data_IF_948405706824
#
_entry.id   IF_948405706824
#
_cell.length_a   1.000
_cell.length_b   1.000
_cell.length_c   1.000
_cell.angle_alpha   90.00
_cell.angle_beta   90.00
_cell.angle_gamma   90.00
#
_symmetry.space_group_name_H-M   'P 1'
#
loop_
_entity.id
_entity.type
_entity.pdbx_description
1 polymer ?
#
# COMPACT_ATOMS: atom_id res chain seq x y z
N UNK A 1 12.26 36.50 -4.25
CA UNK A 1 11.94 35.47 -3.10
C UNK A 1 12.77 34.22 -3.52
N UNK A 2 12.96 33.25 -2.71
CA UNK A 2 13.84 31.85 -2.38
C UNK A 2 12.78 30.74 -3.14
N UNK A 3 12.83 30.00 -4.01
CA UNK A 3 11.86 28.93 -4.81
C UNK A 3 12.93 28.05 -4.98
N UNK A 4 12.24 26.80 -5.08
CA UNK A 4 12.87 25.75 -5.16
C UNK A 4 12.78 25.63 -7.13
N UNK A 5 13.75 25.22 -7.77
CA UNK A 5 14.09 25.56 -9.14
C UNK A 5 13.41 24.15 -9.67
N UNK A 6 12.50 23.69 -10.64
CA UNK A 6 12.38 22.64 -11.24
C UNK A 6 13.65 22.22 -11.79
N UNK A 7 13.82 21.23 -12.57
CA UNK A 7 15.00 20.07 -13.29
C UNK A 7 14.59 20.53 -14.24
N UNK A 8 15.33 21.38 -15.65
CA UNK A 8 15.18 21.67 -16.74
C UNK A 8 15.38 20.93 -17.65
N UNK A 9 15.53 19.60 -17.57
CA UNK A 9 15.66 18.16 -17.83
C UNK A 9 14.48 16.57 -17.46
N UNK A 10 13.36 16.77 -18.00
CA UNK A 10 13.33 15.33 -17.56
C UNK A 10 13.91 14.56 -17.84
N UNK A 11 14.43 14.12 -18.86
CA UNK A 11 15.04 13.05 -20.01
C UNK A 11 16.56 12.75 -20.15
N UNK A 12 17.24 12.35 -20.04
CA UNK A 12 18.66 11.56 -20.61
C UNK A 12 18.54 10.86 -21.65
N UNK A 13 19.33 11.34 -22.81
CA UNK A 13 19.76 10.34 -23.78
C UNK A 13 20.90 9.31 -23.67
N UNK A 14 20.82 8.36 -23.64
CA UNK A 14 22.13 7.44 -24.05
C UNK A 14 22.37 6.56 -25.08
N UNK A 15 22.65 7.35 -26.61
CA UNK A 15 22.29 6.52 -27.99
C UNK A 15 20.98 6.38 -28.12
N UNK A 16 20.29 5.08 -28.16
CA UNK A 16 19.26 5.26 -28.68
C UNK A 16 17.88 5.03 -27.51
N UNK A 17 18.26 4.59 -26.51
CA UNK A 17 17.78 4.57 -25.24
C UNK A 17 17.52 6.23 -24.52
N UNK A 18 16.25 6.43 -24.12
CA UNK A 18 16.32 7.88 -23.44
C UNK A 18 15.13 7.37 -22.05
N UNK A 19 16.14 8.02 -21.18
CA UNK A 19 16.20 7.22 -19.77
C UNK A 19 15.21 8.84 -18.97
N UNK A 20 14.02 8.76 -18.61
CA UNK A 20 13.42 9.14 -18.17
C UNK A 20 13.00 9.64 -16.30
N UNK A 21 13.67 10.91 -15.90
CA UNK A 21 13.40 10.67 -14.28
C UNK A 21 12.27 10.15 -13.42
N UNK A 22 11.17 10.51 -14.42
CA UNK A 22 10.18 9.59 -13.53
C UNK A 22 9.91 8.17 -13.32
N UNK A 23 10.59 7.79 -14.82
CA UNK A 23 10.78 6.13 -14.94
C UNK A 23 11.64 5.56 -13.68
N UNK A 24 12.58 6.24 -13.62
CA UNK A 24 13.53 5.89 -12.76
C UNK A 24 12.88 5.97 -11.07
N UNK A 25 12.41 7.09 -10.53
CA UNK A 25 11.39 7.31 -9.15
C UNK A 25 10.89 5.68 -9.23
N UNK A 26 9.90 5.82 -10.30
CA UNK A 26 9.19 4.65 -9.84
C UNK A 26 9.89 3.59 -9.89
N UNK A 27 10.67 3.18 -10.69
CA UNK A 27 11.84 1.93 -10.68
C UNK A 27 12.42 2.05 -9.67
N UNK A 28 12.89 2.84 -8.49
CA UNK A 28 13.05 2.95 -7.23
C UNK A 28 12.73 2.70 -6.21
N UNK A 29 11.04 3.43 -6.66
CA UNK A 29 9.82 3.18 -5.67
C UNK A 29 9.59 1.34 -5.27
N UNK A 30 9.27 1.09 -6.66
CA UNK A 30 9.55 -0.61 -6.84
C UNK A 30 10.35 -1.48 -5.88
N UNK A 31 11.62 -1.12 -6.26
CA UNK A 31 12.62 -1.45 -5.80
C UNK A 31 12.28 -1.49 -3.87
N UNK A 32 12.25 -0.45 -3.36
CA UNK A 32 12.15 -0.16 -2.01
C UNK A 32 10.85 -0.83 -2.08
N UNK A 33 9.63 -0.99 -2.10
CA UNK A 33 8.43 -1.46 -2.15
C UNK A 33 8.76 -3.18 -1.62
N UNK A 34 9.60 -3.58 -2.78
CA UNK A 34 10.11 -5.27 -2.98
C UNK A 34 10.91 -5.59 -1.28
N UNK A 35 11.99 -4.32 -1.52
CA UNK A 35 12.89 -4.99 0.02
C UNK A 35 12.15 -4.77 1.80
N UNK A 36 11.38 -3.77 1.29
CA UNK A 36 10.75 -3.63 2.13
C UNK A 36 9.52 -5.02 3.08
N UNK A 37 9.16 -5.03 1.65
CA UNK A 37 7.83 -5.90 1.59
C UNK A 37 8.61 -7.48 2.18
N UNK A 38 9.75 -7.72 1.39
CA UNK A 38 10.49 -8.97 1.74
C UNK A 38 11.36 -9.32 3.27
N UNK A 39 11.37 -7.45 3.39
CA UNK A 39 12.09 -7.87 5.25
C UNK A 39 10.70 -8.01 6.21
N UNK A 40 9.77 -7.22 5.70
CA UNK A 40 8.47 -7.45 6.50
C UNK A 40 8.30 -8.90 6.39
N UNK A 41 8.11 -9.32 5.57
CA UNK A 41 7.56 -10.89 5.29
C UNK A 41 8.58 -11.82 5.83
N UNK A 42 9.65 -11.61 5.79
CA UNK A 42 10.63 -12.66 6.67
C UNK A 42 10.45 -12.23 8.21
N UNK A 43 10.33 -11.53 8.80
CA UNK A 43 9.98 -10.97 10.07
C UNK A 43 8.84 -11.54 10.60
N UNK A 44 7.86 -12.09 9.74
CA UNK A 44 6.33 -12.93 10.05
C UNK A 44 6.63 -14.39 9.24
N UNK A 45 8.27 -14.72 9.31
CA UNK A 45 8.56 -16.28 9.54
C UNK A 45 8.35 -16.49 7.64
N UNK A 46 8.24 -15.80 6.91
CA UNK A 46 7.82 -16.09 5.24
C UNK A 46 9.35 -16.30 4.53
N UNK A 47 9.45 -16.85 3.44
CA UNK A 47 10.80 -16.54 2.84
C UNK A 47 10.82 -15.44 2.32
N UNK A 48 11.26 -14.64 1.89
CA UNK A 48 11.96 -13.28 1.49
C UNK A 48 11.51 -13.15 -0.02
N UNK A 49 12.50 -14.51 -0.57
CA UNK A 49 11.76 -14.78 -1.85
C UNK A 49 10.36 -14.64 -2.63
N UNK A 50 9.56 -14.97 -1.75
CA UNK A 50 7.97 -15.06 -1.76
C UNK A 50 7.82 -13.48 -2.64
N UNK A 51 8.20 -12.42 -2.00
CA UNK A 51 7.57 -10.93 -2.28
C UNK A 51 8.70 -10.75 -3.74
N UNK A 52 9.06 -11.59 -4.16
CA UNK A 52 9.60 -11.20 -5.35
C UNK A 52 9.18 -11.46 -6.47
N UNK A 53 8.67 -13.22 -6.17
CA UNK A 53 7.57 -14.15 -6.95
C UNK A 53 6.20 -12.88 -7.37
N UNK A 54 5.98 -12.27 -5.67
CA UNK A 54 4.61 -11.65 -5.96
C UNK A 54 4.53 -10.90 -6.55
N UNK A 55 6.14 -9.33 -6.41
CA UNK A 55 6.18 -8.79 -7.50
C UNK A 55 6.51 -8.54 -9.01
N UNK A 56 7.02 -10.37 -9.61
CA UNK A 56 6.86 -10.78 -10.74
C UNK A 56 5.50 -10.84 -11.49
N UNK A 57 4.43 -10.51 -10.44
CA UNK A 57 3.24 -10.98 -11.39
C UNK A 57 3.09 -9.50 -11.04
N UNK A 58 2.86 -8.58 -9.51
CA UNK A 58 1.83 -7.33 -9.58
C UNK A 58 2.55 -6.75 -10.11
N UNK A 59 3.67 -6.26 -10.52
CA UNK A 59 4.45 -5.15 -11.37
C UNK A 59 3.64 -5.35 -12.32
N UNK A 60 4.18 -6.20 -13.55
CA UNK A 60 3.60 -6.07 -15.21
C UNK A 60 2.01 -5.82 -14.94
N UNK A 61 1.29 -6.67 -13.95
CA UNK A 61 -0.10 -6.19 -14.62
C UNK A 61 -0.64 -5.40 -13.58
N UNK A 62 0.04 -4.02 -12.80
CA UNK A 62 0.10 -2.86 -11.99
C UNK A 62 0.41 -2.13 -13.61
N UNK A 63 1.36 -2.41 -14.15
CA UNK A 63 2.03 -1.03 -15.65
C UNK A 63 0.24 -1.46 -16.43
N UNK A 64 0.34 -2.64 -16.49
CA UNK A 64 -0.90 -2.83 -17.84
C UNK A 64 -2.16 -1.99 -17.18
N UNK A 65 -2.24 -2.49 -16.17
CA UNK A 65 -3.19 -1.70 -15.19
C UNK A 65 -3.83 0.15 -15.30
N UNK A 66 -2.41 0.52 -14.97
CA UNK A 66 -2.23 1.71 -15.09
C UNK A 66 -2.49 2.36 -16.78
N UNK A 67 -2.24 1.29 -17.64
CA UNK A 67 -2.06 1.77 -18.93
C UNK A 67 -3.74 1.83 -19.44
N UNK A 68 -4.44 0.81 -18.95
CA UNK A 68 -5.97 0.34 -19.49
C UNK A 68 -6.72 2.09 -18.49
N UNK A 69 -6.27 2.03 -17.62
CA UNK A 69 -7.21 3.01 -16.30
C UNK A 69 -6.84 4.59 -17.33
N UNK A 70 -5.78 5.01 -17.52
CA UNK A 70 -5.48 6.32 -18.35
C UNK A 70 -6.14 6.06 -19.73
N UNK A 71 -5.65 5.32 -20.27
CA UNK A 71 -6.64 5.09 -21.80
C UNK A 71 -8.34 4.82 -21.62
N UNK A 72 -8.52 4.70 -20.52
CA UNK A 72 -10.00 5.10 -20.29
C UNK A 72 -10.51 6.31 -19.84
N UNK A 73 -9.93 7.27 -19.54
CA UNK A 73 -10.02 7.97 -18.41
C UNK A 73 -9.25 9.65 -19.67
N UNK A 74 -8.75 9.17 -20.56
CA UNK A 74 -8.77 10.14 -21.81
C UNK A 74 -9.16 10.68 -22.62
N UNK A 75 -10.49 11.85 -22.41
CA UNK A 75 -11.46 11.95 -22.76
C UNK A 75 -10.97 12.56 -24.33
N UNK A 76 -9.58 13.14 -23.99
CA UNK A 76 -9.21 14.06 -25.58
C UNK A 76 -8.55 13.18 -26.62
N UNK A 77 -8.40 12.34 -26.76
CA UNK A 77 -8.07 11.05 -27.74
C UNK A 77 -6.53 11.64 -28.32
N UNK A 78 -6.07 12.27 -27.61
CA UNK A 78 -5.05 12.34 -27.53
C UNK A 78 -3.78 11.21 -27.24
N UNK A 79 -4.44 10.04 -26.27
CA UNK A 79 -3.64 9.00 -26.21
C UNK A 79 -3.53 7.42 -27.48
N UNK A 80 -4.86 8.35 -28.03
CA UNK A 80 -5.03 6.81 -29.40
C UNK A 80 -3.81 7.15 -30.42
N UNK A 81 -3.53 8.70 -30.20
CA UNK A 81 -2.77 9.23 -31.51
C UNK A 81 -1.14 8.78 -31.47
N UNK A 82 -0.95 8.94 -30.10
CA UNK A 82 0.47 8.51 -29.17
C UNK A 82 0.56 6.93 -28.69
N UNK A 83 0.08 5.45 -29.50
CA UNK A 83 0.08 4.43 -29.32
C UNK A 83 0.89 3.73 -28.85
N UNK A 84 2.35 4.59 -28.04
CA UNK A 84 3.46 3.49 -27.52
C UNK A 84 3.25 3.53 -26.20
N UNK A 85 2.60 2.60 -25.37
CA UNK A 85 2.77 2.32 -24.22
C UNK A 85 3.50 2.30 -23.30
N UNK A 86 4.80 2.51 -23.59
CA UNK A 86 6.01 3.19 -23.26
C UNK A 86 6.12 4.62 -23.14
N UNK A 87 5.67 5.41 -23.95
CA UNK A 87 5.73 6.66 -23.63
C UNK A 87 4.81 7.37 -23.11
N UNK A 88 3.87 6.13 -23.12
CA UNK A 88 2.83 6.74 -22.18
C UNK A 88 2.78 6.65 -20.41
N UNK A 89 3.60 5.52 -19.89
CA UNK A 89 4.36 4.93 -18.92
C UNK A 89 5.17 5.97 -18.80
N UNK A 90 6.28 6.59 -19.55
CA UNK A 90 7.20 7.02 -19.30
C UNK A 90 6.77 8.65 -19.34
N UNK A 91 5.92 9.55 -19.78
CA UNK A 91 5.59 10.66 -19.91
C UNK A 91 5.10 11.26 -18.54
N UNK A 92 4.88 10.32 -17.03
CA UNK A 92 4.49 10.67 -15.94
C UNK A 92 2.68 10.55 -16.38
N UNK A 93 1.93 10.00 -17.87
CA UNK A 93 0.53 9.84 -17.73
C UNK A 93 0.01 8.60 -16.52
N UNK A 94 0.90 7.73 -16.13
CA UNK A 94 0.92 6.59 -14.93
C UNK A 94 0.49 7.22 -13.69
N UNK A 95 0.89 8.72 -13.54
CA UNK A 95 -0.14 8.98 -12.23
C UNK A 95 -1.62 8.93 -12.39
N UNK A 96 -2.25 9.30 -13.41
CA UNK A 96 -3.34 9.26 -13.41
C UNK A 96 -4.15 7.98 -14.19
N UNK A 97 -3.30 6.73 -13.90
CA UNK A 97 -3.49 4.88 -13.92
C UNK A 97 -2.92 4.88 -12.73
N UNK A 98 -3.11 5.26 -11.43
CA UNK A 98 -2.81 4.59 -9.96
C UNK A 98 -4.10 3.90 -9.59
N UNK A 99 -5.24 4.13 -10.05
CA UNK A 99 -6.47 3.50 -9.31
C UNK A 99 -6.50 1.47 -10.61
N UNK A 100 -5.80 2.10 -11.51
CA UNK A 100 -5.90 0.69 -12.36
C UNK A 100 -4.59 0.11 -11.98
N UNK A 101 -3.36 0.88 -11.76
CA UNK A 101 -2.19 0.09 -11.17
C UNK A 101 -2.80 -0.85 -10.05
N UNK A 102 -3.12 -0.17 -9.45
CA UNK A 102 -3.82 -0.92 -7.81
C UNK A 102 -4.35 -1.81 -8.07
N UNK A 103 -5.84 -2.02 -8.62
CA UNK A 103 -6.81 -3.06 -8.72
C UNK A 103 -6.01 -3.89 -9.51
N UNK A 104 -5.19 -3.91 -10.72
CA UNK A 104 -4.49 -5.27 -11.30
C UNK A 104 -3.42 -5.79 -10.70
N UNK A 105 -2.49 -4.65 -10.25
CA UNK A 105 -1.46 -5.19 -9.43
C UNK A 105 -1.86 -6.26 -8.37
N UNK A 106 -3.04 -5.81 -7.59
CA UNK A 106 -3.36 -6.49 -6.43
C UNK A 106 -4.11 -8.00 -7.23
N UNK A 107 -4.64 -7.79 -8.46
CA UNK A 107 -4.80 -9.22 -8.78
C UNK A 107 -3.69 -9.71 -9.70
N UNK A 108 -2.95 -9.49 -9.81
CA UNK A 108 -1.25 -10.16 -9.99
C UNK A 108 -1.05 -10.79 -8.88
N UNK A 109 -0.81 -9.65 -7.66
CA UNK A 109 -0.56 -10.37 -6.58
C UNK A 109 -1.49 -11.46 -5.94
N UNK A 110 -3.01 -11.31 -6.08
CA UNK A 110 -3.42 -12.36 -6.20
C UNK A 110 -3.20 -13.73 -6.37
N UNK A 111 -2.88 -13.28 -8.07
CA UNK A 111 -2.37 -14.95 -9.06
C UNK A 111 -1.87 -15.49 -8.21
N UNK A 112 -0.26 -14.35 -7.68
CA UNK A 112 0.99 -15.27 -7.57
C UNK A 112 0.63 -16.07 -6.37
N UNK A 113 -0.01 -15.80 -5.67
CA UNK A 113 -0.40 -16.44 -3.97
C UNK A 113 -1.42 -17.74 -4.22
N UNK A 114 -2.17 -17.76 -5.32
CA UNK A 114 -3.03 -18.79 -5.69
C UNK A 114 -2.19 -19.38 -5.93
N UNK A 115 -1.10 -19.36 -7.26
CA UNK A 115 -0.40 -20.55 -7.72
C UNK A 115 0.84 -20.87 -7.03
N UNK A 116 0.92 -19.85 -5.77
CA UNK A 116 2.13 -20.44 -4.70
C UNK A 116 1.79 -20.88 -3.56
N UNK A 117 0.19 -20.99 -4.11
CA UNK A 117 -0.64 -21.75 -2.59
C UNK A 117 -0.88 -21.30 -1.37
N UNK A 118 0.06 -19.87 -1.09
CA UNK A 118 0.44 -19.28 -0.28
C UNK A 118 -1.13 -18.30 0.81
N UNK A 119 -1.75 -18.07 1.97
CA UNK A 119 -2.41 -17.25 2.22
C UNK A 119 -2.07 -15.62 1.70
N UNK A 120 -3.00 -14.79 1.24
CA UNK A 120 -2.96 -13.63 1.02
C UNK A 120 -2.51 -12.65 2.26
N UNK A 121 -3.11 -13.00 3.10
CA UNK A 121 -3.17 -12.38 4.17
C UNK A 121 -1.44 -11.76 4.98
N UNK A 122 -0.98 -12.49 4.68
CA UNK A 122 0.57 -12.03 5.35
C UNK A 122 1.14 -11.16 4.18
N UNK A 123 1.15 -12.07 2.83
CA UNK A 123 1.81 -10.82 2.19
C UNK A 123 1.45 -9.40 1.88
N UNK A 124 -0.45 -9.34 1.77
CA UNK A 124 -1.09 -8.12 1.98
C UNK A 124 -0.27 -7.35 3.03
N UNK A 125 -0.40 -7.59 4.63
CA UNK A 125 0.01 -6.97 5.48
C UNK A 125 1.41 -6.74 5.31
N UNK A 126 2.53 -7.44 4.61
CA UNK A 126 3.97 -7.23 4.61
C UNK A 126 3.97 -5.86 2.90
N UNK A 127 2.98 -6.12 2.36
CA UNK A 127 3.06 -5.07 1.31
C UNK A 127 3.10 -3.81 1.70
N UNK A 128 1.46 -3.80 2.37
CA UNK A 128 0.97 -2.53 2.99
C UNK A 128 1.41 -1.41 3.52
N UNK A 129 3.30 -1.29 4.24
CA UNK A 129 3.40 0.34 4.40
C UNK A 129 4.67 0.24 3.19
N UNK A 130 5.16 -0.86 2.13
CA UNK A 130 5.90 -1.09 1.80
C UNK A 130 5.39 -0.25 0.20
N UNK A 131 4.19 -0.24 -0.34
CA UNK A 131 3.37 -0.01 -1.50
C UNK A 131 3.53 1.94 -1.05
N UNK A 132 3.03 2.26 0.37
CA UNK A 132 2.99 3.65 0.30
C UNK A 132 4.78 4.13 0.50
N UNK A 133 5.43 3.42 0.89
CA UNK A 133 7.00 3.95 0.65
C UNK A 133 7.41 4.00 -1.12
N UNK A 134 6.85 3.37 -1.83
CA UNK A 134 6.81 2.71 -3.05
C UNK A 134 6.72 4.19 -3.78
N UNK A 135 5.19 4.39 -3.28
CA UNK A 135 4.70 5.67 -4.10
C UNK A 135 5.10 7.04 -3.78
N UNK A 136 5.58 7.06 -2.50
CA UNK A 136 6.33 8.25 -2.10
C UNK A 136 7.65 8.59 -2.99
N UNK A 137 8.14 7.68 -3.20
CA UNK A 137 9.14 7.59 -4.31
C UNK A 137 9.08 8.25 -5.63
N UNK A 138 8.01 7.32 -6.35
CA UNK A 138 7.29 7.72 -7.43
C UNK A 138 6.64 9.42 -7.76
N UNK A 139 5.93 9.74 -6.32
CA UNK A 139 5.19 10.94 -6.85
C UNK A 139 6.68 12.17 -6.70
N UNK A 140 7.81 11.59 -6.46
CA UNK A 140 8.72 12.67 -6.33
C UNK A 140 9.56 12.87 -8.08
N UNK A 141 8.95 12.12 -8.45
CA UNK A 141 9.21 11.94 -10.16
C UNK A 141 8.46 13.14 -10.68
N UNK A 142 7.18 13.64 -10.46
CA UNK A 142 6.42 14.96 -10.71
C UNK A 142 7.20 16.45 -10.65
N UNK A 143 8.29 16.24 -10.06
CA UNK A 143 9.04 17.31 -9.82
C UNK A 143 10.34 17.72 -11.43
N UNK A 144 10.38 16.42 -11.70
CA UNK A 144 11.19 16.33 -13.25
C UNK A 144 10.02 17.05 -14.14
N UNK A 145 9.29 15.69 -14.32
CA UNK A 145 7.98 16.04 -14.95
C UNK A 145 7.03 17.28 -14.95
N UNK A 146 6.99 18.05 -14.15
CA UNK A 146 6.71 19.36 -13.64
C UNK A 146 4.70 19.44 -13.44
N UNK A 147 4.59 18.11 -13.42
CA UNK A 147 3.31 17.75 -13.23
C UNK A 147 2.72 17.88 -11.66
N UNK A 148 1.10 17.44 -11.27
CA UNK A 148 0.70 17.37 -10.50
C UNK A 148 0.97 18.25 -8.99
N UNK A 149 1.54 19.55 -9.48
CA UNK A 149 1.99 21.01 -8.75
C UNK A 149 0.21 21.54 -8.31
N UNK A 150 0.25 22.35 -7.44
CA UNK A 150 -0.51 23.32 -6.37
C UNK A 150 -1.25 24.40 -7.02
N UNK A 151 -2.14 25.08 -6.09
CA UNK A 151 -2.33 26.30 -6.47
C UNK A 151 -0.89 27.33 -6.09
N UNK A 152 -0.72 28.58 -7.01
CA UNK A 152 0.22 29.44 -6.83
C UNK A 152 0.32 29.91 -5.66
N UNK A 153 2.16 29.65 -5.14
CA UNK A 153 2.08 30.39 -3.91
C UNK A 153 3.61 30.93 -3.91
N UNK A 154 3.96 31.71 -2.66
CA UNK A 154 5.19 32.67 -2.30
C UNK A 154 5.85 32.18 -1.88
N UNK A 155 5.72 30.69 -1.27
CA UNK A 155 6.37 30.13 0.16
C UNK A 155 7.51 30.19 -0.48
N UNK A 156 9.02 29.81 0.32
CA UNK A 156 10.06 29.48 0.28
C UNK A 156 10.29 28.26 -0.51
N UNK A 157 9.34 27.06 0.02
CA UNK A 157 9.56 25.90 -0.80
C UNK A 157 8.40 25.49 -1.64
N UNK A 158 8.19 26.89 -2.79
CA UNK A 158 7.38 26.83 -3.42
C UNK A 158 8.41 26.35 -4.66
N UNK A 159 7.72 25.52 -5.70
CA UNK A 159 9.04 24.86 -7.13
C UNK A 159 8.13 25.85 -8.06
N UNK A 160 9.24 25.83 -8.84
CA UNK A 160 9.07 27.04 -10.20
C UNK A 160 8.36 25.87 -11.16
N UNK A 161 7.81 26.36 -11.67
CA UNK A 161 7.50 25.91 -13.46
C UNK A 161 7.05 26.27 -14.13
N UNK A 162 8.02 26.00 -15.58
CA UNK A 162 8.21 26.29 -16.95
C UNK A 162 6.99 26.90 -17.31
N UNK A 163 6.98 27.82 -17.92
CA UNK A 163 5.77 28.32 -18.38
C UNK A 163 4.64 26.95 -19.86
N UNK A 164 5.82 26.43 -20.13
CA UNK A 164 5.15 25.15 -21.21
C UNK A 164 4.20 24.35 -20.57
N UNK A 165 4.75 24.05 -19.12
CA UNK A 165 4.00 23.24 -18.00
C UNK A 165 2.90 23.66 -17.17
N UNK A 166 2.72 25.29 -17.39
CA UNK A 166 1.74 25.71 -16.51
C UNK A 166 0.24 25.30 -16.99
N UNK A 167 -0.58 25.42 -16.09
CA UNK A 167 -2.02 25.03 -16.23
C UNK A 167 -2.82 26.06 -16.49
N UNK A 168 -3.57 26.32 -17.77
CA UNK A 168 -4.13 27.13 -18.34
C UNK A 168 -4.82 28.23 -17.79
N UNK A 169 -4.89 29.14 -17.30
CA UNK A 169 -5.57 30.23 -16.26
C UNK A 169 -4.59 30.50 -15.68
N UNK A 170 -2.95 30.27 -15.62
CA UNK A 170 -2.18 30.24 -14.73
C UNK A 170 -0.78 30.06 -14.86
N UNK A 171 -1.06 31.25 -16.40
CA UNK A 171 0.22 31.79 -17.32
C UNK A 171 0.75 32.51 -16.59
N UNK A 172 0.15 33.23 -15.45
CA UNK A 172 1.09 34.61 -14.96
C UNK A 172 1.62 34.21 -13.98
N UNK A 173 1.80 32.74 -13.17
CA UNK A 173 2.14 33.12 -11.90
C UNK A 173 3.35 31.27 -12.47
N UNK A 174 4.86 32.15 -11.87
CA UNK A 174 5.87 31.38 -11.91
C UNK A 174 6.28 30.13 -10.87
N UNK A 175 5.63 30.14 -9.54
CA UNK A 175 5.51 29.73 -8.44
C UNK A 175 4.54 29.02 -8.23
N UNK A 176 4.57 27.68 -7.49
CA UNK A 176 3.48 26.35 -7.30
C UNK A 176 3.92 25.91 -5.86
N UNK A 177 2.47 25.61 -5.62
CA UNK A 177 2.53 24.70 -3.99
C UNK A 177 3.46 23.61 -4.77
N UNK A 178 4.21 22.17 -3.97
CA UNK A 178 4.82 21.05 -4.83
C UNK A 178 3.65 20.39 -4.00
N UNK A 179 2.18 20.12 -4.35
CA UNK A 179 1.56 19.02 -4.21
C UNK A 179 2.09 17.68 -3.90
N UNK A 180 2.99 17.34 -5.24
CA UNK A 180 3.50 16.19 -5.31
C UNK A 180 4.38 15.83 -4.07
N UNK A 181 5.09 16.35 -3.58
CA UNK A 181 5.98 16.32 -1.97
C UNK A 181 5.35 16.41 -0.92
N UNK A 182 4.14 16.88 -1.00
CA UNK A 182 3.22 16.83 -0.08
C UNK A 182 2.36 15.48 0.03
N UNK A 183 2.27 15.20 -1.02
CA UNK A 183 1.82 13.06 -1.29
C UNK A 183 2.63 12.34 -0.77
N UNK A 184 4.04 12.66 -1.41
CA UNK A 184 5.22 11.72 -0.82
C UNK A 184 5.58 11.70 0.84
N UNK A 185 5.26 13.14 0.91
CA UNK A 185 5.55 13.09 2.64
C UNK A 185 4.11 12.20 3.05
N UNK A 186 3.14 12.65 3.26
CA UNK A 186 2.16 11.75 3.30
C UNK A 186 2.16 10.16 3.36
N UNK A 187 2.61 9.82 2.27
CA UNK A 187 2.72 8.50 2.11
C UNK A 187 4.35 7.84 2.77
N UNK A 188 4.84 8.60 3.34
CA UNK A 188 5.94 8.11 4.36
C UNK A 188 5.74 8.45 5.15
N UNK A 189 4.60 9.31 6.12
CA UNK A 189 4.09 9.03 6.91
C UNK A 189 3.34 8.29 7.43
N UNK A 190 2.60 7.60 7.02
CA UNK A 190 1.38 6.88 6.38
C UNK A 190 1.78 5.26 6.39
N UNK A 191 2.56 5.03 5.81
CA UNK A 191 3.92 4.28 6.45
C UNK A 191 4.71 3.85 7.48
N UNK A 192 4.63 4.43 8.06
CA UNK A 192 5.33 4.36 9.02
C UNK A 192 4.31 4.49 10.37
N UNK A 193 3.04 5.20 9.91
CA UNK A 193 2.13 4.71 10.71
C UNK A 193 1.34 3.36 10.70
N UNK A 194 1.23 3.09 9.76
CA UNK A 194 0.90 1.46 9.63
C UNK A 194 1.92 0.40 9.99
N UNK A 195 3.10 1.01 9.91
CA UNK A 195 4.09 0.03 10.89
C UNK A 195 3.93 -0.14 12.25
N UNK A 196 3.90 0.99 12.56
CA UNK A 196 3.63 1.56 14.38
C UNK A 196 2.26 0.63 14.62
N UNK A 197 1.01 1.33 14.18
CA UNK A 197 0.02 0.24 14.54
C UNK A 197 0.07 -1.22 14.54
N UNK A 198 0.84 -1.44 13.42
CA UNK A 198 0.98 -3.51 13.46
C UNK A 198 1.94 -3.82 14.93
N UNK A 199 2.77 -3.02 14.93
CA UNK A 199 3.79 -3.47 16.27
C UNK A 199 3.06 -3.71 17.29
N UNK A 200 2.15 -2.24 17.40
CA UNK A 200 1.34 -2.06 18.80
C UNK A 200 0.28 -3.31 19.10
N UNK A 201 -0.27 -3.32 17.51
CA UNK A 201 -1.28 -4.54 17.77
C UNK A 201 -0.86 -5.94 17.88
N UNK A 202 0.27 -6.28 18.14
CA UNK A 202 0.92 -7.80 18.48
C UNK A 202 0.23 -8.44 17.07
N UNK A 203 1.09 -8.09 16.26
CA UNK A 203 1.09 -8.73 14.77
C UNK A 203 2.14 -9.88 14.72
N UNK A 204 1.47 -11.25 14.94
CA UNK A 204 2.53 -12.65 14.97
C UNK A 204 3.21 -12.36 14.07
N UNK A 205 4.49 -11.65 14.13
CA UNK A 205 5.56 -11.70 13.93
C UNK A 205 6.66 -13.29 13.63
N UNK A 206 5.89 -14.00 14.75
CA UNK A 206 6.47 -15.22 15.18
C UNK A 206 5.89 -16.42 14.80
N UNK A 207 6.01 -17.39 13.48
CA UNK A 207 5.64 -18.35 13.57
C UNK A 207 6.48 -18.89 14.93
N UNK A 208 5.65 -19.53 16.27
CA UNK A 208 6.62 -20.21 16.86
C UNK A 208 6.32 -21.39 16.27
N UNK A 209 7.58 -21.90 15.98
CA UNK A 209 7.65 -23.21 16.23
C UNK A 209 7.43 -23.78 17.47
N UNK A 210 6.89 -24.40 17.99
CA UNK A 210 5.95 -25.40 19.10
C UNK A 210 8.14 -25.99 19.85
N UNK A 211 8.75 -25.57 20.43
CA UNK A 211 10.24 -26.24 20.87
C UNK A 211 9.22 -27.47 20.87
N UNK A 212 10.02 -28.65 20.14
CA UNK A 212 9.74 -29.76 20.31
C UNK A 212 10.47 -30.18 21.43
N UNK A 213 9.51 -30.26 21.99
CA UNK A 213 10.32 -30.51 23.83
C UNK A 213 10.37 -31.96 23.96
N UNK A 214 11.42 -32.35 23.92
CA UNK A 214 12.39 -33.97 24.12
C UNK A 214 11.39 -34.46 25.74
N UNK A 215 10.83 -35.39 25.18
CA UNK A 215 9.94 -36.35 26.27
C UNK A 215 10.82 -36.73 27.52
N UNK A 216 10.77 -35.41 28.54
CA UNK A 216 11.37 -35.65 29.53
C UNK A 216 10.42 -35.20 30.91
N UNK A 217 9.91 -36.21 31.55
CA UNK A 217 9.47 -35.92 32.92
C UNK A 217 8.35 -34.64 33.20
N UNK A 218 7.78 -35.03 33.58
CA UNK A 218 5.94 -34.62 34.46
C UNK A 218 6.38 -33.21 35.29
N UNK A 219 6.61 -32.32 34.40
CA UNK A 219 5.92 -31.29 35.40
C UNK A 219 4.42 -30.59 35.01
N UNK A 220 4.07 -30.20 36.09
CA UNK A 220 2.08 -29.73 35.55
C UNK A 220 2.26 -28.52 34.52
N UNK A 221 2.25 -28.33 33.09
CA UNK A 221 2.07 -27.95 32.30
C UNK A 221 1.06 -26.73 32.70
N UNK A 222 1.31 -25.65 33.08
CA UNK A 222 0.50 -24.44 33.18
C UNK A 222 -0.34 -24.51 31.87
N UNK A 223 -1.84 -24.57 32.15
CA UNK A 223 -2.67 -24.33 30.87
C UNK A 223 -2.19 -23.87 30.00
N UNK A 224 -1.90 -24.03 28.15
CA UNK A 224 -1.49 -22.91 27.50
C UNK A 224 -2.25 -21.48 27.42
N UNK A 225 -1.87 -20.66 27.84
CA UNK A 225 -2.64 -18.90 27.90
C UNK A 225 -2.96 -18.96 26.02
N UNK A 226 -4.34 -18.84 26.58
CA UNK A 226 -4.86 -18.27 24.77
C UNK A 226 -4.93 -17.78 24.12
N UNK A 227 -3.82 -17.80 23.21
CA UNK A 227 -3.02 -17.12 22.25
C UNK A 227 -3.95 -16.00 21.84
N UNK A 228 -3.07 -15.23 22.26
CA UNK A 228 -4.23 -13.70 22.08
C UNK A 228 -4.02 -13.25 20.25
N UNK A 229 -5.13 -13.46 20.10
CA UNK A 229 -5.34 -13.08 18.59
C UNK A 229 -4.82 -11.67 18.48
N UNK A 230 -4.30 -11.69 17.23
CA UNK A 230 -3.68 -10.19 17.40
C UNK A 230 -4.90 -9.15 16.36
N UNK A 231 -4.89 -8.01 16.96
CA UNK A 231 -5.81 -7.17 16.73
C UNK A 231 -6.01 -7.00 15.62
N UNK A 232 -4.76 -6.46 14.55
CA UNK A 232 -4.92 -6.62 13.25
C UNK A 232 -4.00 -7.92 12.47
N UNK A 233 -4.89 -8.33 11.85
CA UNK A 233 -4.17 -9.42 10.42
C UNK A 233 -3.94 -8.65 9.56
N UNK A 234 -3.02 -9.31 8.67
CA UNK A 234 -2.25 -8.93 7.60
C UNK A 234 -3.53 -7.89 6.42
N UNK A 235 -4.09 -8.62 6.33
CA UNK A 235 -5.77 -8.08 5.33
C UNK A 235 -6.08 -6.74 6.11
N UNK A 236 -6.47 -6.12 7.61
CA UNK A 236 -6.89 -5.42 8.60
C UNK A 236 -5.40 -4.49 8.15
N UNK A 237 -4.61 -4.69 8.18
CA UNK A 237 -2.91 -4.04 7.97
C UNK A 237 -3.08 -3.21 6.45
N UNK A 238 -3.42 -4.11 5.58
CA UNK A 238 -3.04 -3.62 4.31
C UNK A 238 -4.44 -2.52 4.00
N UNK A 239 -5.54 -2.89 4.50
CA UNK A 239 -7.17 -2.06 4.35
C UNK A 239 -6.56 -0.75 5.05
N UNK A 240 -5.90 -0.37 6.41
CA UNK A 240 -5.71 0.41 7.38
C UNK A 240 -4.66 1.40 5.95
N UNK A 241 -3.49 0.73 5.46
CA UNK A 241 -2.69 1.78 4.61
C UNK A 241 -3.53 1.94 3.07
N UNK A 242 -4.79 1.33 3.04
CA UNK A 242 -5.11 1.90 2.15
C UNK A 242 -5.73 2.87 2.14
N UNK A 243 -6.49 3.02 3.59
CA UNK A 243 -7.52 4.06 4.22
C UNK A 243 -6.57 5.05 4.47
N UNK A 244 -5.07 5.20 5.09
CA UNK A 244 -4.41 6.11 5.10
C UNK A 244 -3.96 6.96 3.54
N UNK A 245 -3.37 6.20 2.54
CA UNK A 245 -3.66 6.72 1.25
C UNK A 245 -4.42 7.89 1.00
N UNK A 246 -5.44 6.93 0.76
CA UNK A 246 -7.04 7.82 0.24
C UNK A 246 -7.07 9.04 1.27
N UNK A 247 -7.08 9.26 2.49
CA UNK A 247 -6.91 10.11 3.02
C UNK A 247 -6.03 11.21 2.26
N UNK A 248 -5.17 11.36 2.55
CA UNK A 248 -3.98 11.94 2.11
C UNK A 248 -3.89 12.76 0.72
N UNK A 249 -4.51 11.34 0.04
CA UNK A 249 -4.51 11.74 -1.84
C UNK A 249 -5.64 13.03 -1.97
N UNK A 250 -7.05 12.35 -1.08
CA UNK A 250 -8.18 13.49 -1.03
C UNK A 250 -7.40 14.56 -0.65
N UNK A 251 -6.75 14.84 0.18
CA UNK A 251 -6.36 16.59 0.83
C UNK A 251 -5.76 16.91 -0.22
N UNK A 252 -4.57 16.00 -0.87
CA UNK A 252 -3.77 16.40 -1.53
C UNK A 252 -4.55 17.04 -3.06
N UNK A 253 -5.55 16.43 -3.51
CA UNK A 253 -6.32 16.69 -4.37
C UNK A 253 -7.20 18.10 -4.10
N UNK A 254 -7.05 18.12 -2.85
CA UNK A 254 -7.80 19.89 -2.94
C UNK A 254 -6.72 20.79 -3.18
N UNK A 255 -5.62 20.62 -2.95
CA UNK A 255 -4.48 21.76 -3.22
C UNK A 255 -4.12 21.37 -4.49
N UNK A 256 -4.07 20.43 -5.78
CA UNK A 256 -3.63 20.20 -6.75
C UNK A 256 -4.64 21.09 -7.62
N UNK A 257 -4.27 21.40 -8.87
CA UNK A 257 -4.82 22.27 -9.84
C UNK A 257 -4.49 22.01 -11.28
N UNK A 258 -5.29 21.56 -11.87
CA UNK A 258 -5.12 21.02 -13.31
C UNK A 258 -6.74 20.41 -13.95
N UNK A 259 -6.50 20.45 -15.54
CA UNK A 259 -8.09 19.89 -16.01
C UNK A 259 -7.94 18.48 -16.45
N UNK A 260 -8.29 18.08 -14.70
CA UNK A 260 -9.42 16.71 -14.47
C UNK A 260 -10.70 16.35 -14.55
N UNK A 261 -10.73 15.55 -15.39
CA UNK A 261 -12.36 15.12 -15.13
C UNK A 261 -13.00 15.77 -14.15
N UNK A 262 -14.51 15.99 -13.86
CA UNK A 262 -15.26 15.61 -12.55
C UNK A 262 -16.34 14.93 -12.45
N UNK A 263 -16.14 14.12 -11.57
CA UNK A 263 -17.57 13.27 -11.27
C UNK A 263 -18.34 13.75 -10.21
N UNK A 264 -19.68 13.86 -10.67
CA UNK A 264 -20.48 14.57 -9.55
C UNK A 264 -20.17 15.83 -8.78
N UNK A 265 -19.25 16.29 -9.69
CA UNK A 265 -19.11 17.85 -9.16
C UNK A 265 -17.81 17.55 -8.45
N UNK A 266 -16.81 16.23 -8.23
CA UNK A 266 -15.68 15.89 -7.79
C UNK A 266 -14.84 16.00 -8.56
N UNK A 267 -13.32 16.68 -8.31
CA UNK A 267 -12.32 16.10 -8.93
C UNK A 267 -12.42 14.59 -9.21
N UNK A 268 -12.02 13.66 -10.17
CA UNK A 268 -11.80 12.32 -10.08
C UNK A 268 -10.93 12.03 -9.27
N UNK A 269 -9.35 12.07 -9.31
CA UNK A 269 -8.31 11.88 -8.19
C UNK A 269 -9.40 11.93 -6.83
N UNK A 270 -10.10 13.10 -6.72
CA UNK A 270 -10.73 13.09 -5.00
C UNK A 270 -12.06 11.81 -4.85
N UNK A 271 -12.82 11.80 -6.41
CA UNK A 271 -13.68 10.23 -5.82
C UNK A 271 -13.02 8.98 -6.02
N UNK A 272 -11.96 9.12 -6.60
CA UNK A 272 -11.00 7.66 -6.72
C UNK A 272 -10.60 7.37 -5.13
N UNK A 273 -10.43 8.33 -4.46
CA UNK A 273 -9.72 8.31 -2.90
C UNK A 273 -10.71 8.07 -2.18
N UNK A 274 -12.02 8.60 -2.40
CA UNK A 274 -13.13 8.15 -1.63
C UNK A 274 -13.77 6.71 -1.61
N UNK A 275 -13.65 6.31 -2.80
CA UNK A 275 -14.01 5.00 -3.41
C UNK A 275 -13.02 3.83 -2.67
N UNK A 276 -11.56 4.01 -2.53
CA UNK A 276 -10.60 3.44 -1.88
C UNK A 276 -11.12 3.32 -0.61
N UNK A 277 -11.25 4.64 0.02
CA UNK A 277 -11.37 4.82 1.47
C UNK A 277 -12.35 4.28 1.94
N UNK A 278 -13.55 4.37 1.45
CA UNK A 278 -14.76 3.50 1.36
C UNK A 278 -14.92 1.92 1.37
N UNK A 279 -13.96 1.06 0.83
CA UNK A 279 -13.48 -0.17 0.19
C UNK A 279 -12.76 -0.30 1.68
N UNK A 280 -12.09 0.65 1.76
CA UNK A 280 -10.82 -0.08 3.14
C UNK A 280 -11.91 0.05 4.42
N UNK A 281 -12.79 0.69 4.73
CA UNK A 281 -13.55 0.85 6.14
C UNK A 281 -14.16 -0.32 6.05
N UNK A 282 -15.43 -0.59 4.91
CA UNK A 282 -15.64 -2.27 4.08
C UNK A 282 -14.87 -3.40 4.70
N UNK A 283 -13.83 -3.12 4.03
CA UNK A 283 -12.70 -4.26 4.88
C UNK A 283 -12.37 -4.65 6.10
N UNK A 284 -12.23 -3.34 6.60
CA UNK A 284 -11.70 -3.11 8.22
C UNK A 284 -12.96 -3.45 9.01
N UNK A 285 -14.44 -3.43 8.40
CA UNK A 285 -15.63 -3.90 8.66
C UNK A 285 -15.68 -5.51 9.08
N UNK A 286 -15.89 -5.83 7.41
CA UNK A 286 -15.95 -7.07 7.29
C UNK A 286 -14.60 -8.37 8.06
N UNK A 287 -13.81 -7.62 8.19
CA UNK A 287 -12.36 -8.86 8.70
C UNK A 287 -12.56 -8.49 9.73
N UNK A 288 -13.35 -7.71 11.11
CA UNK A 288 -13.21 -7.84 12.58
C UNK A 288 -13.07 -8.95 13.37
N UNK A 289 -12.79 -9.18 13.90
CA UNK A 289 -12.61 -10.28 14.82
C UNK A 289 -13.78 -10.86 15.30
N UNK A 290 -14.74 -12.02 14.92
CA UNK A 290 -15.88 -12.44 16.14
C UNK A 290 -15.22 -12.43 17.38
N UNK A 291 -15.73 -12.12 18.23
CA UNK A 291 -15.81 -12.58 19.84
C UNK A 291 -16.59 -13.21 19.43
N UNK A 292 -15.16 -14.40 20.43
CA UNK A 292 -15.79 -16.19 20.45
C UNK A 292 -16.65 -15.71 21.45
N UNK A 293 -17.73 -16.33 21.90
CA UNK A 293 -18.08 -16.67 23.12
C UNK A 293 -17.13 -16.79 24.67
N UNK A 294 -17.43 -16.67 25.79
CA UNK A 294 -16.75 -17.24 26.37
C UNK A 294 -16.83 -18.51 26.09
N UNK A 295 -15.64 -19.80 27.00
CA UNK A 295 -15.57 -20.83 26.83
C UNK A 295 -17.10 -21.18 27.87
N UNK A 296 -17.91 -22.29 27.74
CA UNK A 296 -19.02 -22.71 28.70
C UNK A 296 -17.95 -23.08 29.77
N UNK A 297 -17.69 -22.58 30.48
CA UNK A 297 -17.57 -23.61 31.97
C UNK A 297 -18.03 -24.40 32.18
N UNK A 298 -18.02 -25.42 32.08
CA UNK A 298 -18.91 -26.68 32.30
C UNK A 298 -18.32 -27.25 33.84
N UNK A 299 -18.97 -27.14 34.52
CA UNK A 299 -18.88 -27.16 35.93
C UNK A 299 -18.54 -28.56 36.26
N UNK A 300 -16.94 -28.84 36.58
CA UNK A 300 -15.97 -29.92 37.06
C UNK A 300 -17.67 -31.43 37.33
N UNK A 301 -17.77 -32.32 36.80
CA UNK A 301 -18.84 -32.80 37.64
C UNK A 301 -17.73 -33.65 38.51
N UNK A 302 -18.63 -33.33 39.82
CA UNK A 302 -18.19 -33.92 40.84
C UNK A 302 -17.56 -35.18 40.48
N UNK A 303 -16.18 -35.63 40.79
CA UNK A 303 -16.15 -36.81 40.88
C UNK A 303 -16.73 -37.86 42.18
N UNK A 304 -17.71 -38.56 41.86
CA UNK A 304 -18.31 -39.23 43.05
C UNK A 304 -17.04 -40.62 43.64
N UNK A 305 -16.42 -40.15 44.65
CA UNK A 305 -15.43 -40.53 44.93
C UNK A 305 -15.76 -41.92 45.44
N UNK A 306 -15.93 -42.94 44.78
CA UNK A 306 -16.80 -44.15 44.99
C UNK A 306 -15.48 -45.07 45.85
N UNK A 307 -14.97 -44.79 46.90
CA UNK A 307 -14.23 -45.35 47.97
C UNK A 307 -15.10 -45.76 49.21
N UNK A 308 -15.97 -46.68 48.71
CA UNK A 308 -16.84 -47.62 49.79
C UNK A 308 -16.45 -49.29 49.02
N UNK A 309 -14.88 -49.54 49.49
CA UNK A 309 -14.97 -50.61 49.30
C UNK A 309 -15.08 -51.12 51.01
N UNK A 310 -16.38 -52.14 51.02
CA UNK A 310 -16.47 -53.22 51.85
C UNK A 310 -16.01 -53.96 51.72
N UNK A 311 -15.01 -54.62 52.93
CA UNK A 311 -14.45 -55.67 53.42
C UNK A 311 -15.30 -56.19 53.96
N UNK A 312 -15.64 -57.85 53.40
CA UNK A 312 -15.99 -58.69 53.90
C UNK A 312 -15.48 -59.80 53.92
N UNK A 313 -14.81 -60.34 55.03
CA UNK A 313 -14.31 -61.08 55.33
C UNK A 313 -15.34 -63.05 54.94
N UNK A 314 -14.63 -63.75 54.37
CA UNK A 314 -14.71 -65.22 55.36
C UNK A 314 -13.86 -66.25 53.74
#
# INVERSE_FOLDING_TARGET
MASIPSPARAAWRLGPLSIRAYALCVTLGIIVAVIVASRRYRRSGGRPAIMLDVAAWAVPFGLAGAAVHAVLIDTRHDFMRHAHLWHALADGVAAIGVPGAVTLGAAGAWIACRRARLPLAPVAGAAAPAVLFGLAIGELGNWWTQQFYGRPSTWWWAVQISPIHRVPGYENYSTFQPAFAYQSLWDVAAGFAVIWASRSAGFPFRGDPSPRTPLGRGEPQSPPGTPRRPLLTGERTFMLGAAAYAVGGFWVESVRIGPLPQVLGIRYGAAGDVVVFALAVVGLYLTRPRRTPPARTYPKAALVDDSSGDVMSM
#
